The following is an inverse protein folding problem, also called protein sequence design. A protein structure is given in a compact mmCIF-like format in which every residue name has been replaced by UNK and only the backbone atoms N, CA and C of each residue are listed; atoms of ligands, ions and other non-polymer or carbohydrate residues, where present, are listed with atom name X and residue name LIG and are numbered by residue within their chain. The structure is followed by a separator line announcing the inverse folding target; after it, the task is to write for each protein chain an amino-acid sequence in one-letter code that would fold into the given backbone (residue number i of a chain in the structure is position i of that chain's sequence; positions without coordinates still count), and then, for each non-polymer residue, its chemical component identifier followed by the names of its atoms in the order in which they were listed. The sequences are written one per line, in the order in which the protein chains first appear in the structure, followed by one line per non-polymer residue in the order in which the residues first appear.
data_IF_661200813938
#
_entry.id   IF_661200813938
#
_cell.length_a   1.000
_cell.length_b   1.000
_cell.length_c   1.000
_cell.angle_alpha   90.00
_cell.angle_beta   90.00
_cell.angle_gamma   90.00
#
_symmetry.space_group_name_H-M   'P 1'
#
loop_
_entity.id
_entity.type
_entity.pdbx_description
1 polymer ?
#
# COMPACT_ATOMS: atom_id res chain seq x y z
N UNK A 1 -16.58 7.08 -28.04
CA UNK A 1 -15.64 6.26 -27.32
C UNK A 1 -15.94 5.70 -25.81
N UNK A 2 -15.71 4.75 -25.36
CA UNK A 2 -15.98 4.10 -23.88
C UNK A 2 -15.71 4.92 -22.63
N UNK A 3 -16.93 5.42 -21.90
CA UNK A 3 -16.88 6.39 -20.97
C UNK A 3 -15.69 5.79 -19.42
N UNK A 4 -15.71 4.73 -19.40
CA UNK A 4 -14.45 3.98 -18.20
C UNK A 4 -13.82 3.20 -18.74
N UNK A 5 -12.53 2.97 -17.82
CA UNK A 5 -11.57 2.17 -17.91
C UNK A 5 -11.52 0.76 -17.96
N UNK A 6 -12.39 0.23 -17.13
CA UNK A 6 -13.48 -0.74 -16.42
C UNK A 6 -14.52 -0.95 -16.00
N UNK A 7 -14.94 -1.82 -15.79
CA UNK A 7 -16.38 -2.10 -15.19
C UNK A 7 -16.43 -3.53 -14.61
N UNK A 8 -15.98 -3.18 -13.23
CA UNK A 8 -16.74 -4.89 -13.14
C UNK A 8 -18.14 -4.96 -12.31
N UNK A 9 -18.84 -5.95 -13.48
CA UNK A 9 -20.07 -6.42 -13.05
C UNK A 9 -20.15 -7.18 -12.16
N UNK A 10 -21.42 -7.33 -11.62
CA UNK A 10 -22.49 -8.20 -10.91
C UNK A 10 -21.60 -8.30 -9.41
N UNK A 11 -21.27 -7.36 -8.75
CA UNK A 11 -20.63 -7.25 -7.58
C UNK A 11 -20.68 -7.09 -6.58
N UNK A 12 -20.78 -8.21 -5.50
CA UNK A 12 -21.28 -8.14 -3.98
C UNK A 12 -20.76 -7.38 -3.01
N UNK A 13 -20.70 -5.86 -3.63
CA UNK A 13 -19.72 -5.13 -2.76
C UNK A 13 -19.86 -4.94 -0.94
N UNK A 14 -18.86 -5.09 -0.52
CA UNK A 14 -18.61 -4.99 1.16
C UNK A 14 -18.29 -4.00 1.39
N UNK A 15 -18.74 -2.53 1.62
CA UNK A 15 -17.94 -1.00 2.33
C UNK A 15 -19.21 -0.93 3.17
N UNK A 16 -18.53 -0.33 3.95
CA UNK A 16 -18.98 0.71 5.00
C UNK A 16 -20.02 -0.08 5.87
N UNK A 17 -20.02 -0.99 6.22
CA UNK A 17 -20.47 -1.80 6.75
C UNK A 17 -22.07 -2.27 6.72
N UNK A 18 -22.28 -2.35 5.00
CA UNK A 18 -23.43 -2.78 3.93
C UNK A 18 -22.71 -3.84 3.14
N UNK A 19 -23.80 -4.95 2.67
CA UNK A 19 -23.36 -5.43 1.09
C UNK A 19 -24.41 -5.08 0.21
N UNK A 20 -23.88 -4.84 -0.82
CA UNK A 20 -24.82 -4.23 -2.03
C UNK A 20 -24.68 -4.90 -3.32
N UNK A 21 -25.72 -5.68 -4.20
CA UNK A 21 -25.37 -6.05 -5.61
C UNK A 21 -24.87 -4.49 -6.10
N UNK A 22 -23.74 -4.53 -7.03
CA UNK A 22 -23.85 -3.31 -7.93
C UNK A 22 -22.60 -3.58 -9.12
N UNK A 23 -22.68 -2.83 -9.69
CA UNK A 23 -21.73 -2.40 -10.66
C UNK A 23 -20.07 -1.49 -10.72
N UNK A 24 -19.08 -1.70 -10.69
CA UNK A 24 -18.25 -0.57 -10.05
C UNK A 24 -17.69 -0.20 -12.04
N UNK A 25 -17.66 1.11 -11.82
CA UNK A 25 -16.76 2.00 -12.87
C UNK A 25 -16.03 2.64 -12.40
N UNK A 26 -14.62 2.40 -13.30
CA UNK A 26 -13.48 2.89 -13.21
C UNK A 26 -12.91 3.52 -13.78
N UNK A 27 -12.28 4.48 -13.53
CA UNK A 27 -11.66 5.90 -14.84
C UNK A 27 -10.31 6.64 -13.94
N UNK A 28 -9.42 6.54 -15.00
CA UNK A 28 -8.22 7.53 -14.69
C UNK A 28 -7.76 6.49 -13.25
N UNK A 29 -7.66 5.35 -13.16
CA UNK A 29 -7.11 4.28 -11.69
C UNK A 29 -8.50 4.75 -10.68
N UNK A 30 -9.50 5.64 -10.86
CA UNK A 30 -10.25 5.83 -9.52
C UNK A 30 -11.36 5.29 -9.69
N UNK A 31 -12.20 4.97 -8.45
CA UNK A 31 -13.85 4.28 -8.78
C UNK A 31 -14.12 5.71 -9.03
N UNK A 32 -15.00 5.51 -10.41
CA UNK A 32 -15.79 7.20 -10.82
C UNK A 32 -17.16 6.78 -10.44
N UNK A 33 -17.92 5.30 -10.43
CA UNK A 33 -19.16 5.06 -10.31
C UNK A 33 -19.45 4.02 -9.73
N UNK A 34 -20.63 4.33 -8.41
CA UNK A 34 -20.91 3.02 -8.15
C UNK A 34 -22.69 3.04 -8.16
N UNK A 35 -23.52 1.62 -8.80
CA UNK A 35 -24.37 1.82 -9.36
C UNK A 35 -25.08 0.56 -9.27
N UNK A 36 -26.24 0.04 -8.82
CA UNK A 36 -27.19 -1.14 -9.37
C UNK A 36 -26.58 -1.82 -10.80
N UNK A 37 -26.68 -0.79 -11.90
CA UNK A 37 -26.46 -0.91 -12.79
C UNK A 37 -25.63 0.25 -13.91
N UNK A 38 -24.83 -0.47 -14.18
CA UNK A 38 -23.98 0.69 -15.36
C UNK A 38 -24.31 0.26 -16.73
N UNK A 39 -24.50 0.90 -17.51
CA UNK A 39 -25.11 0.86 -19.27
C UNK A 39 -24.24 1.32 -19.99
N UNK A 40 -22.94 2.23 -19.37
CA UNK A 40 -22.08 2.87 -20.00
C UNK A 40 -20.94 2.07 -20.41
N UNK A 41 -20.85 2.22 -21.62
CA UNK A 41 -19.46 1.06 -22.28
C UNK A 41 -18.11 1.75 -21.57
N UNK A 42 -17.31 0.51 -21.17
CA UNK A 42 -15.98 0.60 -20.89
C UNK A 42 -15.10 0.05 -21.70
N UNK A 43 -13.74 -0.12 -21.79
CA UNK A 43 -12.61 -0.33 -22.59
C UNK A 43 -12.50 -2.12 -22.16
N UNK A 44 -12.95 -1.93 -20.91
CA UNK A 44 -12.74 -3.54 -20.06
C UNK A 44 -13.74 -3.73 -19.50
N UNK A 45 -14.51 -4.93 -19.19
CA UNK A 45 -15.31 -5.60 -18.70
C UNK A 45 -14.89 -6.45 -17.92
N UNK A 46 -15.25 -7.12 -16.28
CA UNK A 46 -15.30 -8.16 -15.39
C UNK A 46 -16.79 -8.20 -15.21
N UNK A 47 -16.90 -9.47 -15.22
CA UNK A 47 -18.18 -9.88 -14.32
C UNK A 47 -17.47 -10.82 -13.52
N UNK A 48 -17.83 -10.33 -12.08
CA UNK A 48 -17.46 -11.03 -11.05
C UNK A 48 -18.26 -12.23 -10.28
N UNK A 49 -19.21 -12.61 -11.02
CA UNK A 49 -20.23 -13.76 -10.79
C UNK A 49 -20.75 -13.34 -9.61
N UNK A 50 -21.25 -12.61 -8.69
CA UNK A 50 -21.44 -11.96 -7.53
C UNK A 50 -20.41 -12.47 -6.51
N UNK A 51 -19.52 -12.42 -6.45
CA UNK A 51 -18.08 -12.50 -5.72
C UNK A 51 -18.20 -11.56 -5.15
N UNK A 52 -17.64 -11.82 -3.23
CA UNK A 52 -17.30 -10.23 -3.21
C UNK A 52 -16.22 -9.64 -3.23
N UNK A 53 -16.48 -8.36 -3.18
CA UNK A 53 -15.34 -7.30 -3.77
C UNK A 53 -15.64 -6.03 -2.62
N UNK A 54 -14.03 -6.26 -2.10
CA UNK A 54 -14.37 -5.36 -0.85
C UNK A 54 -12.40 -3.98 -1.30
N UNK A 55 -12.33 -3.04 -1.13
CA UNK A 55 -11.97 -1.90 -0.93
C UNK A 55 -10.59 -2.72 -0.52
N UNK A 56 -9.34 -2.56 -1.14
CA UNK A 56 -8.03 -3.54 -0.30
C UNK A 56 -7.80 -2.72 0.33
N UNK A 57 -7.01 -3.73 1.64
CA UNK A 57 -6.48 -3.43 2.68
C UNK A 57 -4.99 -3.02 2.43
N UNK A 58 -5.20 -1.96 3.57
CA UNK A 58 -4.24 -1.25 3.84
C UNK A 58 -3.23 -1.94 5.38
N UNK A 59 -1.95 -2.26 4.95
CA UNK A 59 -1.36 -2.88 6.13
C UNK A 59 -0.58 -1.57 6.35
N UNK A 60 -0.14 -1.06 7.57
CA UNK A 60 0.45 0.10 8.04
C UNK A 60 2.01 -0.36 8.93
N UNK A 61 1.71 -1.42 8.90
CA UNK A 61 2.76 -1.96 9.73
C UNK A 61 3.55 -3.30 9.18
N UNK A 62 4.06 -3.42 8.00
CA UNK A 62 4.91 -4.49 7.31
C UNK A 62 6.35 -4.08 7.69
N UNK A 63 7.72 -5.28 7.40
CA UNK A 63 8.85 -5.91 7.72
C UNK A 63 9.61 -6.23 6.59
N UNK A 64 9.50 -5.44 5.64
CA UNK A 64 10.08 -6.12 4.04
C UNK A 64 11.75 -6.50 4.00
N UNK A 65 12.19 -5.60 5.21
CA UNK A 65 13.50 -6.17 5.57
C UNK A 65 14.92 -5.59 4.25
N UNK A 66 14.62 -5.02 3.22
CA UNK A 66 15.15 -4.30 2.10
C UNK A 66 14.79 -2.65 2.26
N UNK A 67 16.37 -1.92 2.02
CA UNK A 67 17.67 -2.87 2.07
C UNK A 67 18.10 -3.34 3.27
N UNK A 68 19.60 -4.31 3.15
CA UNK A 68 20.58 -4.47 3.96
C UNK A 68 19.81 -5.92 4.34
N UNK A 69 18.95 -6.55 4.67
CA UNK A 69 18.31 -7.58 5.45
C UNK A 69 17.64 -8.58 4.37
N UNK A 70 18.19 -8.62 3.14
CA UNK A 70 17.15 -9.01 1.98
C UNK A 70 17.39 -11.19 1.90
N UNK A 71 17.89 -11.41 3.13
CA UNK A 71 18.16 -12.89 3.52
C UNK A 71 16.49 -12.97 4.46
N UNK A 72 15.86 -11.86 4.69
CA UNK A 72 14.42 -11.78 5.65
C UNK A 72 13.45 -11.92 4.47
N UNK A 73 13.77 -11.19 3.79
CA UNK A 73 12.50 -10.73 3.06
C UNK A 73 12.79 -9.51 1.89
N UNK A 74 12.81 -9.32 0.67
CA UNK A 74 12.80 -8.42 -0.20
C UNK A 74 11.87 -7.45 -0.76
N UNK A 75 11.76 -6.30 -1.24
CA UNK A 75 10.36 -5.36 -1.38
C UNK A 75 9.89 -6.49 -2.36
N UNK A 76 10.57 -6.94 -3.05
CA UNK A 76 9.47 -7.29 -4.77
C UNK A 76 8.73 -8.85 -4.08
N UNK A 77 8.96 -9.53 -3.28
CA UNK A 77 8.57 -10.83 -2.73
C UNK A 77 7.76 -10.49 -1.58
N UNK A 78 7.81 -9.27 -1.00
CA UNK A 78 7.31 -9.53 0.31
C UNK A 78 5.83 -8.73 -0.41
N UNK A 79 6.22 -7.75 -1.14
CA UNK A 79 4.88 -6.66 -1.68
C UNK A 79 3.97 -7.59 -2.32
N UNK A 80 4.89 -8.90 -3.64
CA UNK A 80 3.59 -9.48 -4.07
C UNK A 80 2.94 -10.46 -3.63
N UNK A 81 3.25 -11.05 -2.14
CA UNK A 81 3.07 -11.74 -1.69
C UNK A 81 1.60 -10.83 -0.51
N UNK A 82 1.88 -9.85 -0.52
CA UNK A 82 0.74 -8.78 0.66
C UNK A 82 -0.21 -8.99 -0.32
N UNK A 83 0.00 -8.57 -1.91
CA UNK A 83 -1.21 -8.27 -2.79
C UNK A 83 -2.24 -9.51 -2.97
N UNK A 84 -1.12 -10.65 -2.83
CA UNK A 84 -1.99 -12.18 -3.06
C UNK A 84 -3.06 -12.46 -2.02
N UNK A 85 -2.59 -11.73 -0.87
CA UNK A 85 -3.24 -12.13 0.42
C UNK A 85 -4.51 -10.70 0.74
N UNK A 86 -4.60 -10.03 -0.74
CA UNK A 86 -5.48 -8.40 -0.67
C UNK A 86 -5.42 -7.18 0.03
N UNK A 87 -4.00 -7.17 0.14
CA UNK A 87 -3.11 -5.95 0.37
C UNK A 87 -2.77 -4.82 -0.47
N UNK A 88 -3.57 -4.28 -0.51
CA UNK A 88 -2.74 -3.03 -1.92
C UNK A 88 -1.81 -2.14 -1.87
N UNK A 89 -1.95 -2.16 -0.50
CA UNK A 89 -1.13 -0.63 -0.17
C UNK A 89 -0.33 -0.93 1.36
N UNK A 90 0.75 -0.69 1.88
CA UNK A 90 1.83 -1.06 2.55
C UNK A 90 2.64 0.26 3.09
N UNK A 91 2.83 0.10 4.38
CA UNK A 91 3.67 1.21 5.24
C UNK A 91 4.38 0.66 5.66
N UNK A 92 6.13 0.35 5.35
CA UNK A 92 7.52 -0.34 5.62
C UNK A 92 7.97 0.49 6.93
N UNK A 93 8.40 -0.63 8.28
CA UNK A 93 8.67 0.09 9.00
C UNK A 93 11.05 0.34 9.08
N UNK A 94 10.98 1.82 9.64
CA UNK A 94 12.67 1.74 9.27
C UNK A 94 14.01 0.82 9.79
N UNK A 95 13.36 -0.14 9.95
CA UNK A 95 14.45 -1.35 10.96
C UNK A 95 15.14 -1.81 9.73
N UNK A 96 15.76 -1.67 8.91
CA UNK A 96 16.46 -1.53 7.76
C UNK A 96 17.83 -2.18 8.06
N UNK A 97 18.60 -2.34 7.26
CA UNK A 97 20.09 -1.85 7.22
C UNK A 97 20.78 -1.15 5.97
N UNK A 98 21.23 0.06 6.20
CA UNK A 98 21.29 0.89 7.22
C UNK A 98 20.05 1.03 7.75
N UNK A 99 19.59 1.48 8.86
CA UNK A 99 17.82 1.78 9.29
C UNK A 99 17.70 3.21 8.98
N UNK A 100 16.44 3.51 8.26
CA UNK A 100 16.21 4.87 7.70
C UNK A 100 15.83 5.41 8.75
N UNK A 101 16.84 6.82 8.89
CA UNK A 101 16.92 7.17 9.93
C UNK A 101 17.25 8.87 9.41
N UNK A 102 17.57 9.18 8.41
CA UNK A 102 17.44 10.43 7.47
C UNK A 102 16.62 10.18 6.47
N UNK A 103 16.67 11.71 5.73
CA UNK A 103 15.85 11.65 4.41
C UNK A 103 16.26 11.06 3.17
N UNK A 104 17.76 10.98 2.90
CA UNK A 104 18.47 10.03 2.18
C UNK A 104 18.13 8.93 2.08
N UNK A 105 18.46 8.53 3.56
CA UNK A 105 18.03 6.69 3.25
C UNK A 105 16.08 6.52 2.53
N UNK A 106 15.90 6.88 3.25
CA UNK A 106 14.32 7.21 3.20
C UNK A 106 14.17 7.53 1.68
N UNK A 107 14.74 8.07 1.10
CA UNK A 107 14.35 8.66 -0.51
C UNK A 107 14.92 7.51 -1.05
N UNK A 108 16.31 6.86 -0.86
CA UNK A 108 16.63 5.68 -1.23
C UNK A 108 15.96 4.57 -1.46
N UNK A 109 14.94 4.19 -0.22
CA UNK A 109 13.60 3.01 -0.16
C UNK A 109 13.05 3.21 -1.20
N UNK A 110 12.18 4.75 -1.41
CA UNK A 110 11.42 5.63 -2.24
C UNK A 110 12.08 4.95 -3.85
N UNK A 111 12.80 4.94 -3.50
CA UNK A 111 13.41 4.76 -5.29
C UNK A 111 13.81 2.77 -5.51
N UNK A 112 14.11 2.30 -4.68
CA UNK A 112 14.05 0.88 -4.43
C UNK A 112 11.76 0.70 -4.84
N UNK A 113 11.40 0.98 -3.94
CA UNK A 113 9.99 0.26 -4.00
C UNK A 113 9.47 1.04 -5.05
N UNK A 114 10.08 2.00 -5.61
CA UNK A 114 9.41 2.04 -7.41
C UNK A 114 9.81 1.24 -8.66
N UNK A 115 10.82 0.61 -8.72
CA UNK A 115 10.83 -0.31 -9.17
C UNK A 115 10.56 -2.11 -8.83
N UNK A 116 10.48 -1.92 -7.72
CA UNK A 116 10.10 -3.46 -6.74
C UNK A 116 8.93 -3.28 -6.55
N UNK A 117 8.38 -2.66 -5.88
CA UNK A 117 7.02 -3.11 -5.17
C UNK A 117 6.04 -2.91 -6.12
N UNK A 118 4.68 -4.40 -5.66
CA UNK A 118 3.60 -4.65 -6.40
C UNK A 118 2.71 -3.99 -5.73
N UNK A 119 2.14 -3.11 -4.60
CA UNK A 119 1.92 -2.87 -4.02
C UNK A 119 1.63 -0.88 -4.10
N UNK A 120 0.54 -0.09 -3.42
CA UNK A 120 1.24 1.25 -3.17
C UNK A 120 2.25 0.84 -1.89
N UNK A 121 2.73 1.62 -1.88
CA UNK A 121 4.01 2.48 -0.49
C UNK A 121 3.84 3.55 0.17
N UNK A 122 4.51 3.30 1.50
CA UNK A 122 5.20 4.80 2.21
C UNK A 122 5.89 3.56 3.20
N UNK A 123 7.00 4.73 3.87
CA UNK A 123 8.38 4.44 4.39
C UNK A 123 8.10 5.17 5.98
N UNK A 124 8.35 4.16 7.14
CA UNK A 124 8.38 5.21 8.00
C UNK A 124 9.84 5.93 8.26
N UNK A 125 9.89 6.73 8.90
CA UNK A 125 11.55 7.72 9.18
C UNK A 125 12.04 7.22 10.25
N UNK A 126 12.88 6.92 10.82
CA UNK A 126 13.28 6.50 12.08
C UNK A 126 13.70 7.38 13.00
N UNK A 127 13.00 6.98 13.96
CA UNK A 127 13.23 8.29 15.30
C UNK A 127 14.46 7.97 16.36
N UNK A 128 15.71 8.77 16.26
CA UNK A 128 17.07 8.48 16.76
C UNK A 128 17.04 10.04 18.00
N UNK A 129 17.73 9.80 19.33
CA UNK A 129 18.40 10.87 19.80
C UNK A 129 18.82 11.93 19.47
N UNK A 130 19.68 11.42 17.70
CA UNK A 130 20.24 12.75 17.10
C UNK A 130 19.37 13.60 16.38
N UNK A 131 18.26 12.81 15.48
CA UNK A 131 17.95 12.99 14.21
C UNK A 131 16.78 14.03 13.85
N UNK A 132 16.50 14.68 15.07
CA UNK A 132 15.07 15.72 15.01
C UNK A 132 15.21 16.77 14.08
N UNK A 133 15.87 17.27 13.84
CA UNK A 133 15.95 17.81 12.46
C UNK A 133 15.80 17.37 11.11
N UNK A 134 16.04 16.21 10.95
CA UNK A 134 15.69 15.42 9.73
C UNK A 134 14.13 15.19 10.14
N UNK A 135 14.11 15.10 11.09
CA UNK A 135 11.88 14.28 11.53
C UNK A 135 11.50 15.88 10.99
N UNK A 136 11.95 16.60 11.40
CA UNK A 136 11.28 18.56 11.31
C UNK A 136 11.41 18.31 10.03
N UNK A 137 12.35 17.89 8.97
CA UNK A 137 12.14 18.33 7.55
C UNK A 137 11.55 17.30 6.76
N UNK A 138 11.04 16.40 7.75
CA UNK A 138 10.53 15.12 6.66
C UNK A 138 9.25 15.72 6.26
N UNK A 139 8.93 15.62 4.93
CA UNK A 139 7.57 15.86 4.21
C UNK A 139 6.40 14.61 4.53
N UNK A 140 5.22 15.81 4.89
CA UNK A 140 3.84 14.93 5.04
C UNK A 140 4.23 13.56 4.36
N UNK A 141 4.55 13.34 2.94
CA UNK A 141 4.62 12.32 2.04
C UNK A 141 5.12 10.94 2.95
N UNK A 142 6.25 11.09 4.32
CA UNK A 142 6.71 10.46 4.51
C UNK A 142 5.95 10.12 5.85
N UNK A 143 5.37 9.28 6.29
CA UNK A 143 5.17 8.70 7.58
C UNK A 143 5.71 8.74 8.74
N UNK A 144 6.37 9.86 9.84
CA UNK A 144 7.08 10.21 10.77
C UNK A 144 6.71 9.27 11.75
N UNK A 145 7.27 8.01 12.00
CA UNK A 145 7.09 6.76 13.11
C UNK A 145 8.01 7.14 14.72
N UNK A 146 7.26 7.62 15.54
CA UNK A 146 7.87 8.63 16.88
C UNK A 146 7.92 7.10 18.16
N UNK A 147 7.24 5.97 17.48
CA UNK A 147 7.21 4.94 18.84
C UNK A 147 8.34 4.29 19.46
N UNK A 148 9.31 4.13 19.77
CA UNK A 148 10.10 3.55 20.74
C UNK A 148 9.52 1.84 20.69
N UNK A 149 9.39 0.78 20.09
CA UNK A 149 9.31 -0.37 20.50
C UNK A 149 9.91 -0.67 21.56
N UNK A 150 9.80 -0.75 22.93
CA UNK A 150 10.49 -1.11 24.18
C UNK A 150 10.94 -2.77 24.42
N UNK A 151 10.46 -3.54 23.04
CA UNK A 151 10.85 -4.90 22.88
C UNK A 151 11.43 -5.46 21.93
N UNK A 152 12.39 -4.12 21.19
CA UNK A 152 13.11 -4.49 20.09
C UNK A 152 14.61 -3.95 20.67
N UNK A 153 15.12 -3.79 21.87
CA UNK A 153 16.64 -3.66 22.35
C UNK A 153 16.78 -5.09 22.90
N UNK A 154 16.30 -5.70 23.00
CA UNK A 154 16.79 -7.35 23.65
C UNK A 154 17.94 -7.38 22.27
N UNK A 155 19.46 -7.06 23.01
CA UNK A 155 20.42 -8.43 22.19
C UNK A 155 20.28 -9.64 22.13
N UNK A 156 19.88 -10.07 20.78
CA UNK A 156 20.29 -12.06 20.65
C UNK A 156 21.18 -12.28 20.15
#
# INVERSE_FOLDING_TARGET
MPNFDLVLRNCNLINENSISQVDIAIKDKRIEKISSAISEKANKEIDVNGKNVAPGVIDDQVHFREPGLTKKGEIKTESLAALYGGITSTMDMPNVSPASTTLDLLEERFQLAKEKSWTNYSFYLGATPDNIDEIKKANPKAVSYTHLRAHETSPD
#
